data_IF_856941107559
#
_entry.id   IF_856941107559
#
_cell.length_a   1.000
_cell.length_b   1.000
_cell.length_c   1.000
_cell.angle_alpha   90.00
_cell.angle_beta   90.00
_cell.angle_gamma   90.00
#
_symmetry.space_group_name_H-M   'P 1'
#
loop_
_entity.id
_entity.type
_entity.pdbx_description
1 polymer ?
#
# COMPACT_ATOMS: atom_id res chain seq x y z
N UNK A 1 -2.04 -12.87 22.58
CA UNK A 1 -1.95 -11.67 22.33
C UNK A 1 -1.25 -11.51 20.73
N UNK A 2 -2.33 -10.78 20.31
CA UNK A 2 -1.92 -9.78 18.89
C UNK A 2 -1.05 -9.30 19.26
N UNK A 3 0.56 -8.85 18.48
CA UNK A 3 1.91 -7.93 18.23
C UNK A 3 1.33 -6.79 17.51
N UNK A 4 0.50 -5.63 18.00
CA UNK A 4 -0.20 -4.19 17.48
C UNK A 4 0.76 -3.03 17.21
N UNK A 5 2.50 -3.50 17.62
CA UNK A 5 3.72 -2.71 17.70
C UNK A 5 4.87 -3.57 17.26
N UNK A 6 5.61 -2.91 16.13
CA UNK A 6 7.01 -3.41 15.24
C UNK A 6 7.82 -2.50 15.83
N UNK A 7 8.57 -2.37 16.73
CA UNK A 7 10.25 -1.80 16.87
C UNK A 7 10.15 -1.33 15.40
N UNK A 8 10.98 -0.77 15.23
CA UNK A 8 11.83 -0.35 14.22
C UNK A 8 13.13 -1.38 13.62
N UNK A 9 12.78 -1.82 12.56
CA UNK A 9 14.11 -2.89 12.03
C UNK A 9 13.21 -4.36 12.40
N UNK A 10 12.41 -4.69 13.28
CA UNK A 10 11.88 -6.06 13.77
C UNK A 10 10.99 -6.83 12.81
N UNK A 11 10.20 -5.83 11.98
CA UNK A 11 9.72 -6.36 10.64
C UNK A 11 10.78 -6.71 9.40
N UNK A 12 11.61 -6.51 9.15
CA UNK A 12 12.89 -6.39 8.33
C UNK A 12 13.14 -7.50 8.01
N UNK A 13 12.88 -7.70 6.41
CA UNK A 13 13.22 -9.30 5.68
C UNK A 13 13.83 -9.06 4.37
N UNK A 14 15.37 -9.56 4.60
CA UNK A 14 15.79 -9.63 3.36
C UNK A 14 16.27 -7.90 2.83
N UNK A 15 15.80 -7.53 1.32
CA UNK A 15 15.51 -5.99 1.24
C UNK A 15 14.59 -5.03 1.57
N UNK A 16 13.90 -5.67 2.14
CA UNK A 16 12.68 -5.27 2.70
C UNK A 16 12.96 -4.79 4.34
N UNK A 17 12.32 -3.16 4.28
CA UNK A 17 12.43 -2.59 5.61
C UNK A 17 11.38 -3.34 6.53
N UNK A 18 9.81 -3.55 5.81
CA UNK A 18 9.03 -4.00 6.45
C UNK A 18 8.56 -5.02 5.69
N UNK A 19 8.02 -6.12 6.00
CA UNK A 19 7.48 -7.86 5.20
C UNK A 19 6.35 -8.14 6.79
N UNK A 20 4.97 -7.83 6.44
CA UNK A 20 4.69 -8.45 7.20
C UNK A 20 2.91 -8.75 6.48
N UNK A 21 2.49 -9.95 6.99
CA UNK A 21 1.33 -10.48 6.67
C UNK A 21 1.02 -11.17 4.76
N UNK A 22 2.00 -10.44 4.26
CA UNK A 22 2.10 -10.93 2.59
C UNK A 22 2.08 -12.64 2.84
N UNK A 23 1.93 -13.27 1.89
CA UNK A 23 2.01 -14.90 1.42
C UNK A 23 3.35 -14.98 1.45
N UNK A 24 4.17 -14.22 0.48
CA UNK A 24 5.51 -14.56 1.14
C UNK A 24 6.80 -14.39 2.25
N UNK A 25 6.10 -13.47 3.09
CA UNK A 25 6.33 -12.81 4.23
C UNK A 25 6.64 -13.89 5.53
N UNK A 26 8.03 -14.33 5.78
CA UNK A 26 8.22 -14.75 7.01
C UNK A 26 7.69 -14.47 8.72
N UNK A 27 6.89 -13.65 8.40
CA UNK A 27 6.27 -13.03 9.79
C UNK A 27 4.89 -12.56 9.18
N UNK A 28 4.53 -13.52 10.02
CA UNK A 28 2.46 -13.38 10.11
C UNK A 28 2.34 -12.58 11.17
N UNK A 29 1.45 -11.69 11.11
CA UNK A 29 0.52 -10.89 11.90
C UNK A 29 -0.64 -12.38 12.56
N UNK A 30 -0.66 -12.33 14.13
CA UNK A 30 -1.57 -13.28 13.94
C UNK A 30 -3.22 -12.46 14.38
N UNK A 31 -4.01 -13.46 13.69
CA UNK A 31 -5.30 -12.76 13.31
C UNK A 31 -5.55 -11.91 12.27
N UNK A 32 -4.68 -11.56 11.04
CA UNK A 32 -4.86 -10.95 9.87
C UNK A 32 -4.65 -11.91 8.87
N UNK A 33 -5.92 -11.90 7.78
CA UNK A 33 -6.10 -12.99 6.91
C UNK A 33 -6.20 -11.59 5.63
N UNK A 34 -6.32 -10.98 5.52
CA UNK A 34 -6.93 -9.86 4.60
C UNK A 34 -5.99 -9.26 4.00
N UNK A 35 -4.71 -8.58 4.92
CA UNK A 35 -4.15 -7.02 4.65
C UNK A 35 -2.17 -7.70 4.44
N UNK A 36 -1.38 -7.41 4.15
CA UNK A 36 -0.59 -7.46 3.86
C UNK A 36 0.46 -6.64 3.75
N UNK A 37 1.70 -6.05 4.03
CA UNK A 37 2.34 -4.75 3.47
C UNK A 37 4.02 -5.34 3.43
N UNK A 38 4.20 -4.88 2.26
CA UNK A 38 5.90 -4.63 2.14
C UNK A 38 6.76 -3.42 2.20
N UNK A 39 8.06 -2.77 2.74
CA UNK A 39 8.68 -1.43 2.79
C UNK A 39 9.89 -1.95 1.96
N UNK A 40 10.34 -0.79 1.07
CA UNK A 40 11.56 -0.83 0.73
C UNK A 40 11.83 0.85 0.24
N UNK A 41 13.17 0.83 1.31
CA UNK A 41 14.27 2.02 0.33
C UNK A 41 15.33 1.27 -0.42
N UNK A 42 14.85 2.02 -1.60
CA UNK A 42 16.06 1.48 -2.78
C UNK A 42 17.34 2.38 -3.05
N UNK A 43 18.47 2.27 -3.51
CA UNK A 43 19.44 3.08 -3.57
C UNK A 43 19.53 3.02 -5.05
N UNK A 44 19.75 4.13 -5.69
CA UNK A 44 20.13 4.62 -6.56
C UNK A 44 20.44 3.34 -7.91
N UNK A 45 19.66 2.60 -8.35
CA UNK A 45 19.60 1.39 -9.56
C UNK A 45 19.38 0.35 -8.94
N UNK A 46 18.88 0.50 -7.54
CA UNK A 46 18.47 -0.66 -6.51
C UNK A 46 16.83 -1.50 -7.41
N UNK A 47 16.90 -2.64 -7.17
CA UNK A 47 15.35 -3.51 -7.61
C UNK A 47 15.21 -4.31 -6.44
N UNK A 48 13.67 -4.95 -6.09
CA UNK A 48 13.11 -5.44 -5.24
C UNK A 48 12.23 -6.28 -6.24
N UNK A 49 12.09 -8.02 -6.36
CA UNK A 49 11.25 -8.63 -6.72
C UNK A 49 10.02 -8.91 -5.76
N UNK A 50 9.02 -9.41 -5.89
CA UNK A 50 8.26 -10.02 -5.48
C UNK A 50 7.50 -11.00 -6.59
N UNK A 51 7.60 -12.45 -6.07
CA UNK A 51 6.89 -13.18 -7.44
C UNK A 51 5.55 -13.12 -7.31
N UNK A 52 5.40 -14.41 -8.75
CA UNK A 52 3.71 -14.46 -8.11
C UNK A 52 2.98 -15.24 -7.33
N UNK A 53 1.94 -14.54 -7.15
CA UNK A 53 1.11 -15.08 -5.80
C UNK A 53 -0.32 -14.63 -6.18
N UNK A 54 -1.18 -15.56 -4.99
CA UNK A 54 -2.69 -15.59 -5.01
C UNK A 54 -2.78 -13.62 -4.92
N UNK A 55 -2.60 -12.79 -4.42
CA UNK A 55 -2.68 -11.70 -4.12
C UNK A 55 -2.44 -10.50 -5.16
N UNK A 56 -3.33 -9.80 -4.95
CA UNK A 56 -3.31 -8.61 -5.49
C UNK A 56 -2.96 -7.74 -4.90
N UNK A 57 -2.34 -6.46 -5.69
CA UNK A 57 -0.83 -5.48 -4.61
C UNK A 57 -1.39 -4.09 -5.45
N UNK A 58 -1.17 -2.96 -4.36
CA UNK A 58 -0.78 -1.78 -4.80
C UNK A 58 -0.22 -1.00 -4.84
N UNK A 59 1.42 -0.99 -5.44
CA UNK A 59 2.59 -0.07 -5.59
C UNK A 59 2.40 1.09 -5.38
N UNK A 60 2.88 2.20 -3.85
CA UNK A 60 2.97 3.50 -3.83
C UNK A 60 4.67 4.16 -3.16
N UNK A 61 4.27 4.71 -4.40
CA UNK A 61 6.08 5.38 -4.21
C UNK A 61 5.80 6.18 -2.87
N UNK A 62 6.46 6.37 -2.04
CA UNK A 62 6.78 7.50 -0.79
C UNK A 62 7.68 8.25 -1.05
N UNK A 63 8.72 8.01 -1.64
CA UNK A 63 9.63 8.99 -2.00
C UNK A 63 10.56 8.79 -3.24
N UNK A 64 10.74 9.35 -4.31
CA UNK A 64 11.51 9.01 -5.11
C UNK A 64 10.59 8.08 -6.09
N UNK A 65 11.22 8.03 -7.79
CA UNK A 65 10.30 7.46 -8.61
C UNK A 65 10.87 6.10 -9.17
N UNK A 66 10.14 5.25 -9.85
CA UNK A 66 10.30 4.02 -9.73
C UNK A 66 9.80 3.50 -11.50
N UNK A 67 10.29 2.43 -11.69
CA UNK A 67 9.95 1.89 -12.85
C UNK A 67 8.94 0.02 -12.18
N UNK A 68 8.45 0.30 -12.35
CA UNK A 68 7.71 -1.01 -12.36
C UNK A 68 7.57 -2.42 -13.27
N UNK A 69 7.78 -3.04 -13.75
CA UNK A 69 8.00 -4.24 -14.34
C UNK A 69 6.63 -5.58 -14.19
N UNK A 70 5.79 -6.07 -15.08
CA UNK A 70 4.98 -6.85 -14.72
C UNK A 70 4.50 -7.38 -16.19
N UNK A 71 4.78 -8.63 -15.78
CA UNK A 71 4.64 -9.38 -17.23
C UNK A 71 5.43 -8.41 -18.63
N UNK A 72 6.61 -8.74 -18.55
CA UNK A 72 7.18 -7.76 -19.56
C UNK A 72 6.97 -6.48 -19.99
N UNK A 73 6.23 -6.26 -19.12
CA UNK A 73 5.62 -4.42 -19.53
C UNK A 73 5.94 -3.38 -18.42
N UNK A 74 6.50 -2.65 -18.76
CA UNK A 74 6.95 -1.41 -17.97
C UNK A 74 6.02 -0.46 -17.36
N UNK A 75 6.01 -0.02 -16.49
CA UNK A 75 4.96 1.20 -16.17
C UNK A 75 6.02 2.20 -15.31
N UNK A 76 6.05 3.29 -15.45
CA UNK A 76 6.95 4.75 -14.92
C UNK A 76 5.53 5.05 -14.14
N UNK A 77 6.08 4.92 -12.57
CA UNK A 77 5.84 5.89 -11.51
C UNK A 77 6.55 7.20 -11.32
N UNK A 78 6.28 8.52 -11.57
CA UNK A 78 6.57 9.84 -11.41
C UNK A 78 6.78 9.60 -10.25
N UNK A 79 6.33 9.04 -9.32
CA UNK A 79 6.41 9.48 -7.57
C UNK A 79 6.39 10.86 -7.12
N UNK A 80 7.15 10.91 -5.96
CA UNK A 80 7.21 12.41 -5.26
C UNK A 80 8.15 12.35 -4.48
N UNK A 81 8.59 13.37 -4.20
CA UNK A 81 10.08 13.66 -3.25
C UNK A 81 9.32 13.21 -1.85
N UNK A 82 8.46 13.72 -1.31
CA UNK A 82 7.73 12.47 -0.11
C UNK A 82 6.09 12.81 0.20
N UNK A 83 5.68 12.40 0.89
CA UNK A 83 4.20 11.97 1.41
C UNK A 83 3.26 12.69 1.13
N UNK A 84 4.25 14.29 1.82
CA UNK A 84 3.38 15.36 2.18
C UNK A 84 3.33 16.37 0.41
N UNK A 85 3.78 15.73 -0.50
CA UNK A 85 3.86 16.54 -2.07
C UNK A 85 2.50 16.42 -2.64
N UNK A 86 1.34 15.93 -1.66
CA UNK A 86 0.00 15.47 -2.90
C UNK A 86 0.29 13.51 -3.33
N UNK A 87 -0.75 13.37 -3.75
CA UNK A 87 -0.80 12.79 -4.68
C UNK A 87 0.59 12.11 -5.58
N UNK A 88 0.38 10.31 -5.48
CA UNK A 88 1.55 9.57 -6.35
C UNK A 88 0.53 9.18 -7.53
N UNK A 89 1.47 9.21 -8.83
CA UNK A 89 1.24 7.53 -9.54
C UNK A 89 0.91 6.09 -8.14
N UNK A 90 0.09 5.07 -8.44
CA UNK A 90 0.35 3.71 -7.90
C UNK A 90 -0.21 2.72 -8.97
N UNK A 91 0.46 1.61 -8.74
CA UNK A 91 0.27 0.83 -9.74
C UNK A 91 -0.54 -0.77 -8.93
N UNK A 92 -1.55 -0.75 -9.26
CA UNK A 92 -2.33 -1.73 -9.18
C UNK A 92 -2.02 -3.40 -10.26
N UNK A 93 -1.44 -4.43 -9.25
CA UNK A 93 -1.51 -5.83 -10.27
C UNK A 93 -2.36 -6.62 -9.57
N UNK A 94 -3.00 -7.56 -10.28
CA UNK A 94 -3.93 -8.50 -10.04
C UNK A 94 -3.17 -9.80 -9.47
N UNK A 95 -4.00 -10.68 -9.40
CA UNK A 95 -3.09 -12.25 -8.63
C UNK A 95 -2.25 -12.86 -10.00
N UNK A 96 -1.47 -13.56 -9.22
CA UNK A 96 -0.43 -14.74 -10.22
C UNK A 96 0.62 -13.71 -10.92
N UNK A 97 0.55 -12.31 -10.99
CA UNK A 97 1.97 -11.51 -11.41
C UNK A 97 3.04 -11.52 -10.49
N UNK A 98 4.07 -11.21 -11.14
CA UNK A 98 5.31 -11.31 -10.84
C UNK A 98 5.82 -9.80 -11.15
N UNK A 99 6.20 -9.27 -9.90
CA UNK A 99 6.65 -7.49 -10.08
C UNK A 99 7.99 -7.67 -10.09
N UNK A 100 8.71 -6.80 -10.80
CA UNK A 100 9.82 -6.32 -10.26
C UNK A 100 9.65 -4.63 -9.92
N UNK A 101 10.05 -3.78 -8.96
CA UNK A 101 10.28 -2.49 -8.89
C UNK A 101 11.87 -2.20 -8.47
N UNK A 102 12.14 -0.81 -9.43
CA UNK A 102 13.37 -0.56 -9.65
C UNK A 102 13.50 1.06 -9.57
N UNK A 103 14.18 1.50 -9.10
CA UNK A 103 14.55 3.23 -8.84
C UNK A 103 16.10 3.66 -9.62
N UNK A 104 15.68 4.29 -10.78
CA UNK A 104 17.28 5.12 -11.15
C UNK A 104 17.96 5.99 -10.10
N UNK A 105 17.36 6.46 -9.24
CA UNK A 105 17.62 7.36 -8.78
C UNK A 105 18.04 7.13 -7.01
N UNK A 106 16.87 5.77 -6.74
CA UNK A 106 16.67 5.54 -5.33
C UNK A 106 15.35 6.18 -4.71
N UNK A 107 15.10 5.59 -3.54
CA UNK A 107 13.57 6.43 -3.20
C UNK A 107 13.24 5.07 -2.20
N UNK A 108 12.26 5.20 -1.40
CA UNK A 108 11.17 4.83 -0.57
C UNK A 108 9.60 4.03 -1.13
N UNK A 109 9.61 2.67 -1.33
CA UNK A 109 8.13 1.98 -1.95
C UNK A 109 7.64 1.29 -1.29
N UNK A 110 6.17 1.74 -0.47
CA UNK A 110 5.59 0.80 -0.11
C UNK A 110 4.54 -0.12 -1.07
N UNK A 111 4.53 -1.50 -0.72
CA UNK A 111 2.94 -2.78 -1.58
C UNK A 111 2.68 -2.92 -0.39
N UNK A 112 1.37 -2.35 -0.34
CA UNK A 112 -0.04 -3.35 -0.27
C UNK A 112 -0.46 -4.74 -0.89
N UNK A 113 -0.91 -5.69 0.26
CA UNK A 113 -1.05 -6.73 -0.61
C UNK A 113 -2.67 -7.05 0.09
N UNK A 114 -3.41 -7.82 -0.78
CA UNK A 114 -4.28 -8.66 -0.39
C UNK A 114 -4.56 -10.52 -0.85
N UNK A 115 -4.77 -11.21 -0.43
CA UNK A 115 -5.37 -12.26 -0.80
C UNK A 115 -6.41 -11.64 -1.84
N UNK A 116 -6.52 -12.77 -2.97
CA UNK A 116 -7.58 -11.90 -4.02
C UNK A 116 -8.25 -13.70 -4.78
N UNK A 117 -9.33 -13.57 -5.10
CA UNK A 117 -10.17 -14.77 -5.40
C UNK A 117 -10.19 -14.31 -7.09
N UNK A 118 -10.29 -12.84 -7.86
CA UNK A 118 -10.69 -12.95 -8.51
C UNK A 118 -9.14 -11.66 -8.90
N UNK A 119 -8.64 -12.04 -10.92
CA UNK A 119 -7.81 -11.21 -10.88
C UNK A 119 -8.21 -10.22 -11.96
N UNK A 120 -7.90 -8.78 -11.33
CA UNK A 120 -8.34 -7.76 -12.44
C UNK A 120 -7.10 -6.84 -13.31
N UNK A 121 -7.03 -6.67 -14.31
CA UNK A 121 -5.91 -6.02 -15.28
C UNK A 121 -5.12 -5.03 -14.38
N UNK A 122 -3.48 -5.55 -14.61
CA UNK A 122 -2.92 -4.27 -13.94
C UNK A 122 -2.54 -2.86 -14.13
N UNK A 123 -3.35 -1.80 -13.61
CA UNK A 123 -3.39 -0.44 -13.83
C UNK A 123 -2.46 0.36 -13.28
N UNK A 124 -2.02 1.54 -13.80
CA UNK A 124 -1.61 2.54 -13.25
C UNK A 124 -2.64 3.77 -13.32
N UNK A 125 -2.76 4.11 -12.00
CA UNK A 125 -3.64 5.07 -11.49
C UNK A 125 -2.75 6.33 -11.30
N UNK A 126 -2.80 7.43 -11.98
CA UNK A 126 -2.09 8.63 -11.69
C UNK A 126 -2.18 9.46 -10.84
N UNK A 127 -1.49 10.47 -10.24
CA UNK A 127 -1.72 10.96 -9.74
C UNK A 127 -2.68 12.13 -9.82
N UNK A 128 -2.95 12.74 -10.76
CA UNK A 128 -3.94 13.41 -11.18
C UNK A 128 -5.65 12.82 -11.72
N UNK A 129 -5.70 11.12 -11.45
CA UNK A 129 -6.89 10.77 -11.09
C UNK A 129 -7.32 10.34 -9.99
N UNK A 130 -6.23 10.49 -9.20
CA UNK A 130 -6.27 9.96 -7.53
C UNK A 130 -7.81 10.89 -7.06
N UNK A 131 -8.58 10.59 -7.06
CA UNK A 131 -9.75 11.77 -5.73
C UNK A 131 -9.05 12.19 -4.35
N UNK A 132 -9.05 13.64 -4.30
CA UNK A 132 -8.47 13.98 -3.23
C UNK A 132 -9.71 14.38 -2.49
N UNK A 133 -10.10 14.34 -1.07
CA UNK A 133 -10.63 14.30 -0.35
C UNK A 133 -10.40 14.87 0.64
N UNK A 134 -11.15 16.41 1.14
CA UNK A 134 -11.00 16.62 2.71
C UNK A 134 -11.93 16.59 3.26
N UNK A 135 -11.80 15.51 4.70
CA UNK A 135 -12.72 14.59 5.15
C UNK A 135 -12.84 15.47 6.79
N UNK A 136 -13.60 16.18 7.40
CA UNK A 136 -13.65 16.23 8.92
C UNK A 136 -14.00 17.66 9.01
N UNK A 137 -13.91 18.40 10.42
CA UNK A 137 -13.75 19.68 10.79
C UNK A 137 -12.84 19.74 11.68
N UNK A 138 -11.75 20.82 12.17
CA UNK A 138 -11.42 21.33 13.13
C UNK A 138 -10.10 20.14 13.07
N UNK A 139 -10.34 19.65 14.53
CA UNK A 139 -8.78 19.00 14.84
C UNK A 139 -9.42 17.57 14.64
N UNK A 140 -10.22 17.31 13.93
CA UNK A 140 -10.65 15.88 13.03
C UNK A 140 -10.64 16.02 11.29
N UNK A 141 -10.13 17.26 11.44
CA UNK A 141 -9.30 17.30 9.48
C UNK A 141 -8.28 16.68 9.07
N UNK A 142 -8.43 16.03 7.89
CA UNK A 142 -7.96 15.49 7.26
C UNK A 142 -7.86 15.42 5.86
N UNK A 143 -6.52 15.01 5.06
CA UNK A 143 -6.72 14.79 3.52
C UNK A 143 -6.15 13.25 3.21
N UNK A 144 -7.44 12.79 2.47
CA UNK A 144 -7.31 11.49 1.86
C UNK A 144 -6.99 11.40 0.10
N UNK A 145 -5.84 10.56 0.14
CA UNK A 145 -5.96 10.29 -1.20
C UNK A 145 -6.60 8.60 -2.01
N UNK A 146 -7.79 8.93 -1.91
CA UNK A 146 -8.31 7.61 -2.86
C UNK A 146 -7.85 6.94 -3.93
N UNK A 147 -6.88 6.67 -4.04
CA UNK A 147 -6.36 5.94 -5.51
C UNK A 147 -7.03 4.67 -5.46
N UNK A 148 -7.39 3.94 -4.10
CA UNK A 148 -7.33 2.03 -4.24
C UNK A 148 -9.20 1.71 -3.70
N UNK A 149 -10.06 3.37 -3.90
CA UNK A 149 -11.32 2.65 -3.58
C UNK A 149 -11.72 2.73 -5.25
N UNK A 150 -13.60 1.80 -4.99
CA UNK A 150 -14.09 1.55 -6.30
C UNK A 150 -14.34 2.62 -6.87
N UNK A 151 -14.35 3.88 -6.70
CA UNK A 151 -14.44 5.02 -7.65
C UNK A 151 -13.22 5.39 -8.50
N UNK A 152 -11.95 4.30 -7.69
CA UNK A 152 -10.91 5.05 -8.64
C UNK A 152 -9.75 3.60 -9.44
N UNK A 153 -10.60 2.51 -8.88
CA UNK A 153 -9.57 1.49 -9.18
C UNK A 153 -10.26 0.05 -9.14
N UNK A 154 -11.16 -0.70 -10.20
CA UNK A 154 -11.59 -2.28 -9.99
C UNK A 154 -10.71 -2.98 -9.18
N UNK A 155 -10.76 -3.69 -7.69
CA UNK A 155 -10.03 -4.43 -6.96
C UNK A 155 -11.50 -5.68 -6.35
N UNK A 156 -10.78 -6.96 -6.14
CA UNK A 156 -11.25 -7.91 -5.73
C UNK A 156 -11.43 -7.47 -4.16
N UNK A 157 -10.58 -7.04 -3.33
CA UNK A 157 -10.55 -7.09 -1.87
C UNK A 157 -9.92 -5.76 -1.46
N UNK A 158 -9.45 -5.00 -2.22
CA UNK A 158 -8.85 -3.54 -1.57
C UNK A 158 -9.83 -2.57 -2.04
N UNK A 159 -9.62 -1.58 -0.36
CA UNK A 159 -9.84 -0.51 0.04
C UNK A 159 -8.80 0.21 0.71
N UNK A 160 -8.02 0.95 -0.32
CA UNK A 160 -6.86 1.33 -0.01
C UNK A 160 -6.78 2.64 -0.20
N UNK A 161 -5.89 3.59 0.60
CA UNK A 161 -5.91 5.17 0.77
C UNK A 161 -4.74 5.56 1.74
N UNK A 162 -4.24 6.77 1.18
CA UNK A 162 -3.32 7.05 1.92
C UNK A 162 -3.95 8.43 2.48
N UNK A 163 -4.05 8.74 3.94
CA UNK A 163 -4.62 9.48 4.94
C UNK A 163 -3.54 10.92 5.37
N UNK A 164 -3.37 12.00 5.03
CA UNK A 164 -2.36 13.13 5.40
C UNK A 164 -3.36 13.94 7.09
N UNK A 165 -2.54 13.45 7.43
CA UNK A 165 -3.14 13.95 9.26
C UNK A 165 -2.38 14.85 10.03
N UNK A 166 -2.83 16.23 9.76
CA UNK A 166 -2.19 17.21 10.76
C UNK A 166 -1.77 16.95 11.81
N UNK A 167 -0.66 17.53 12.40
CA UNK A 167 -0.14 17.55 14.02
C UNK A 167 -1.46 17.71 14.79
N UNK A 168 -1.31 17.05 15.85
CA UNK A 168 -2.91 17.44 16.91
C UNK A 168 -4.03 17.04 15.78
N UNK A 169 -4.42 16.45 15.03
CA UNK A 169 -5.58 16.15 14.46
C UNK A 169 -5.96 14.63 15.23
N UNK A 170 -6.95 14.61 14.45
CA UNK A 170 -7.37 12.55 14.51
C UNK A 170 -7.86 12.27 13.29
N UNK A 171 -7.21 11.37 12.92
CA UNK A 171 -7.03 10.54 11.44
C UNK A 171 -8.41 9.99 11.91
N UNK A 172 -9.22 10.09 12.87
CA UNK A 172 -10.57 8.91 12.63
C UNK A 172 -11.43 9.81 14.05
N UNK A 173 -12.37 10.04 14.25
CA UNK A 173 -13.25 10.31 15.49
C UNK A 173 -14.18 9.65 15.59
N UNK A 174 -14.97 8.76 16.63
CA UNK A 174 -14.25 8.32 17.60
C UNK A 174 -13.19 7.69 16.91
N UNK A 175 -12.04 7.17 17.74
CA UNK A 175 -10.63 6.11 17.56
C UNK A 175 -11.17 4.83 17.30
N UNK A 176 -11.09 4.25 16.08
CA UNK A 176 -11.26 2.74 16.03
C UNK A 176 -10.64 1.88 15.31
N UNK A 177 -11.12 0.79 15.33
CA UNK A 177 -10.36 -0.86 14.68
C UNK A 177 -11.32 -1.28 14.20
N UNK A 178 -10.78 -2.47 12.98
CA UNK A 178 -11.73 -3.48 12.30
C UNK A 178 -10.38 -4.08 12.42
N UNK A 179 -10.42 -5.02 13.43
CA UNK A 179 -9.69 -5.74 13.60
C UNK A 179 -10.04 -6.99 14.54
N UNK A 180 -11.31 -6.70 14.48
CA UNK A 180 -12.62 -8.09 15.22
C UNK A 180 -13.58 -7.84 14.38
N UNK A 181 -14.25 -9.35 14.93
CA UNK A 181 -15.85 -9.76 13.66
C UNK A 181 -16.54 -9.19 15.00
N UNK A 182 -17.72 -8.48 14.76
CA UNK A 182 -18.59 -7.94 15.63
C UNK A 182 -19.89 -7.83 14.74
N UNK A 183 -21.13 -8.72 15.61
CA UNK A 183 -22.20 -8.05 14.92
C UNK A 183 -22.59 -6.59 14.28
N UNK A 184 -22.73 -7.00 13.00
CA UNK A 184 -22.99 -5.71 11.96
C UNK A 184 -21.09 -5.07 12.02
N UNK A 185 -20.46 -5.50 11.97
CA UNK A 185 -18.96 -4.80 11.89
C UNK A 185 -18.40 -6.42 10.84
N UNK A 186 -17.76 -6.04 9.71
CA UNK A 186 -16.94 -7.39 9.31
C UNK A 186 -15.35 -6.74 9.84
N UNK A 187 -14.55 -8.06 10.23
CA UNK A 187 -13.30 -7.37 10.40
C UNK A 187 -12.67 -7.40 8.61
N UNK A 188 -11.63 -6.22 8.58
CA UNK A 188 -10.84 -5.85 7.72
C UNK A 188 -9.84 -6.28 7.58
N UNK A 189 -9.41 -7.41 8.90
CA UNK A 189 -7.97 -7.65 9.07
C UNK A 189 -7.60 -9.23 9.53
#
# INVERSE_FOLDING_TARGET
MANWVYPLGSAAEGSWDVSLGTSDSALKVNGWAHTGLKVATLAAGAAVELPAAGEERIVVPLSGSFTAAVDGRDFELAGRASVFNGPSDVLYTGTEQALTISSADGGRVAIATAPAKTSYPTRLVSAAETPVELRGAGNCSRQVHNFGTPAALEADRFIVCEVITPAGNWSSYPPHKHDEEKDGETSLE
#
